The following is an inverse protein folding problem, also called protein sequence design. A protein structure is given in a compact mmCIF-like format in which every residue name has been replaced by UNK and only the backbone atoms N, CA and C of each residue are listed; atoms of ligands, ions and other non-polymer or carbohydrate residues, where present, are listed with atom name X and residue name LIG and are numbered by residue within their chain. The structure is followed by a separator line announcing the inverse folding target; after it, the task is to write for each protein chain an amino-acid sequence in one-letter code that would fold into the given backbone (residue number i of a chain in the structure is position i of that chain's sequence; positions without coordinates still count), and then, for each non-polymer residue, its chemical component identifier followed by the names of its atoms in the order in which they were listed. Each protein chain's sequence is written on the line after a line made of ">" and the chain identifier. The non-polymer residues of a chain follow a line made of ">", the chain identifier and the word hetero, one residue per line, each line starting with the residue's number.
data_IF_701083145264
#
_entry.id   IF_701083145264
#
_cell.length_a   1.000
_cell.length_b   1.000
_cell.length_c   1.000
_cell.angle_alpha   90.00
_cell.angle_beta   90.00
_cell.angle_gamma   90.00
#
_symmetry.space_group_name_H-M   'P 1'
#
loop_
_entity.id
_entity.type
_entity.pdbx_description
1 polymer ?
#
# COMPACT_ATOMS: atom_id res chain seq x y z
N UNK A 1 -39.50 24.63 -31.80
CA UNK A 1 -39.72 23.20 -31.23
C UNK A 1 -39.09 21.90 -31.84
N UNK A 2 -39.30 22.24 -33.25
CA UNK A 2 -39.82 20.87 -34.19
C UNK A 2 -38.48 20.56 -35.33
N UNK A 3 -37.80 21.94 -35.34
CA UNK A 3 -36.46 21.81 -36.00
C UNK A 3 -34.92 21.73 -35.01
N UNK A 4 -35.50 21.73 -33.92
CA UNK A 4 -34.39 20.81 -32.41
C UNK A 4 -34.50 19.49 -32.89
N UNK A 5 -35.78 18.80 -32.23
CA UNK A 5 -36.21 17.64 -32.21
C UNK A 5 -35.61 16.83 -33.79
N UNK A 6 -35.96 17.52 -34.90
CA UNK A 6 -35.39 16.70 -36.48
C UNK A 6 -34.11 17.26 -36.13
N UNK A 7 -33.34 17.40 -35.41
CA UNK A 7 -31.79 18.10 -35.79
C UNK A 7 -31.14 16.64 -35.10
N UNK A 8 -31.81 17.18 -33.34
CA UNK A 8 -31.22 16.09 -32.84
C UNK A 8 -31.50 14.15 -33.31
N UNK A 9 -32.62 14.24 -33.99
CA UNK A 9 -32.65 12.71 -34.27
C UNK A 9 -32.12 12.55 -35.76
N UNK A 10 -31.81 13.51 -36.89
CA UNK A 10 -30.31 13.42 -37.51
C UNK A 10 -29.22 12.71 -37.08
N UNK A 11 -28.87 13.73 -35.39
CA UNK A 11 -27.05 13.86 -34.95
C UNK A 11 -27.44 11.82 -34.64
N UNK A 12 -28.47 11.68 -33.54
CA UNK A 12 -28.44 10.57 -33.20
C UNK A 12 -28.57 9.17 -34.26
N UNK A 13 -28.98 9.50 -35.74
CA UNK A 13 -29.09 8.43 -36.95
C UNK A 13 -27.40 8.17 -37.35
N UNK A 14 -27.11 9.60 -37.68
CA UNK A 14 -25.36 10.18 -38.10
C UNK A 14 -24.71 9.43 -37.06
N UNK A 15 -24.72 9.16 -35.33
CA UNK A 15 -23.83 8.78 -34.36
C UNK A 15 -24.50 7.03 -34.80
N UNK A 16 -25.30 6.67 -34.65
CA UNK A 16 -25.22 5.32 -34.88
C UNK A 16 -24.82 4.42 -36.53
N UNK A 17 -25.05 5.46 -37.21
CA UNK A 17 -24.24 5.06 -38.81
C UNK A 17 -23.17 5.37 -38.58
N UNK A 18 -22.15 6.04 -37.96
CA UNK A 18 -20.53 6.13 -37.57
C UNK A 18 -20.10 5.22 -36.90
N UNK A 19 -21.01 5.32 -35.80
CA UNK A 19 -20.12 3.67 -34.60
C UNK A 19 -20.11 2.49 -35.67
N UNK A 20 -21.38 2.17 -36.29
CA UNK A 20 -21.67 0.59 -37.74
C UNK A 20 -20.19 1.10 -38.56
N UNK A 21 -19.87 2.03 -38.61
CA UNK A 21 -18.97 2.15 -39.95
C UNK A 21 -17.39 2.69 -39.65
N UNK A 22 -17.26 2.84 -38.23
CA UNK A 22 -15.88 3.18 -37.39
C UNK A 22 -14.97 2.06 -37.35
N UNK A 23 -15.39 0.86 -37.42
CA UNK A 23 -15.03 -0.57 -37.59
C UNK A 23 -14.71 -1.05 -35.99
N UNK A 24 -15.27 -1.93 -35.83
CA UNK A 24 -15.67 -2.75 -34.88
C UNK A 24 -13.78 -3.06 -34.03
N UNK A 25 -12.99 -2.97 -34.09
CA UNK A 25 -11.51 -3.14 -34.20
C UNK A 25 -11.37 -1.99 -33.10
N UNK A 26 -11.77 -0.74 -33.72
CA UNK A 26 -11.32 0.60 -32.97
C UNK A 26 -11.66 1.01 -31.76
N UNK A 27 -13.35 0.48 -31.61
CA UNK A 27 -14.22 -0.04 -30.62
C UNK A 27 -13.63 -0.93 -29.45
N UNK A 28 -12.89 -1.57 -29.89
CA UNK A 28 -12.77 -3.06 -28.97
C UNK A 28 -11.42 -2.78 -28.67
N UNK A 29 -10.68 -2.18 -29.12
CA UNK A 29 -9.15 -1.36 -29.07
C UNK A 29 -9.46 -0.21 -27.91
N UNK A 30 -10.55 0.84 -27.49
CA UNK A 30 -10.54 1.64 -26.70
C UNK A 30 -11.53 0.73 -25.46
N UNK A 31 -12.32 -0.15 -25.81
CA UNK A 31 -12.68 -0.97 -24.52
C UNK A 31 -12.05 -1.66 -23.48
N UNK A 32 -10.85 -1.90 -23.95
CA UNK A 32 -9.97 -2.89 -23.81
C UNK A 32 -8.83 -1.73 -23.06
N UNK A 33 -8.55 -1.15 -23.74
CA UNK A 33 -7.59 0.20 -22.86
C UNK A 33 -8.38 0.89 -21.66
N UNK A 34 -9.52 1.03 -21.86
CA UNK A 34 -10.27 1.72 -20.56
C UNK A 34 -10.92 0.60 -19.38
N UNK A 35 -10.84 -0.62 -19.54
CA UNK A 35 -10.95 -1.68 -19.08
C UNK A 35 -9.70 -1.95 -18.42
N UNK A 36 -8.32 -1.91 -19.09
CA UNK A 36 -7.48 -2.35 -17.97
C UNK A 36 -7.12 -1.16 -17.73
N UNK A 37 -7.21 -0.18 -17.26
CA UNK A 37 -7.35 0.81 -16.12
C UNK A 37 -7.43 0.83 -15.16
N UNK A 38 -9.32 0.06 -14.69
CA UNK A 38 -9.53 -0.35 -13.44
C UNK A 38 -8.51 -1.18 -12.52
N UNK A 39 -7.87 -2.62 -13.17
CA UNK A 39 -6.99 -3.41 -12.56
C UNK A 39 -5.96 -2.19 -12.04
N UNK A 40 -5.48 -1.07 -13.02
CA UNK A 40 -4.23 -0.34 -12.93
C UNK A 40 -4.35 0.92 -11.63
N UNK A 41 -5.79 1.31 -11.65
CA UNK A 41 -6.16 2.28 -10.56
C UNK A 41 -6.22 1.61 -9.31
N UNK A 42 -7.06 0.45 -9.08
CA UNK A 42 -6.99 -0.04 -7.59
C UNK A 42 -5.25 -0.87 -7.51
N UNK A 43 -4.54 -1.21 -8.01
CA UNK A 43 -3.33 -1.39 -7.84
C UNK A 43 -2.90 -0.07 -7.30
N UNK A 44 -2.57 1.00 -7.99
CA UNK A 44 -2.02 2.63 -7.47
C UNK A 44 -2.61 2.88 -6.22
N UNK A 45 -4.01 2.75 -6.49
CA UNK A 45 -4.70 3.27 -4.74
C UNK A 45 -4.00 2.43 -3.64
N UNK A 46 -4.13 1.23 -3.54
CA UNK A 46 -3.33 0.11 -2.83
C UNK A 46 -2.28 0.20 -2.59
N UNK A 47 -1.12 0.20 -3.89
CA UNK A 47 0.32 0.80 -3.40
C UNK A 47 0.34 2.54 -2.46
N UNK A 48 -0.58 3.30 -3.46
CA UNK A 48 -0.63 4.82 -2.42
C UNK A 48 -0.86 4.61 -0.64
N UNK A 49 -2.09 3.33 -0.50
CA UNK A 49 -2.46 3.20 0.95
C UNK A 49 -1.26 2.42 1.83
N UNK A 50 -0.60 1.67 0.66
CA UNK A 50 0.22 1.12 1.35
C UNK A 50 1.20 1.55 1.73
N UNK A 51 1.76 3.17 1.23
CA UNK A 51 3.00 4.11 1.65
C UNK A 51 2.65 5.00 2.85
N UNK A 52 1.32 5.06 2.72
CA UNK A 52 1.13 6.13 3.72
C UNK A 52 1.01 5.08 5.17
N UNK A 53 1.19 3.91 5.20
CA UNK A 53 1.13 3.13 6.43
C UNK A 53 2.38 3.24 7.45
N UNK A 54 2.44 3.44 8.70
CA UNK A 54 3.49 3.07 9.54
C UNK A 54 4.44 1.79 9.15
N UNK A 55 5.69 2.09 8.97
CA UNK A 55 6.66 0.82 8.55
C UNK A 55 7.91 0.71 10.16
N UNK A 56 7.98 0.04 10.32
CA UNK A 56 8.74 -0.85 11.20
C UNK A 56 10.24 -0.80 10.93
N UNK A 57 11.38 -0.19 10.94
CA UNK A 57 12.76 -1.06 10.20
C UNK A 57 13.72 -1.04 11.14
N UNK A 58 14.24 -2.43 11.00
CA UNK A 58 15.19 -2.71 11.80
C UNK A 58 16.57 -2.61 11.32
N UNK A 59 17.40 -2.14 12.14
CA UNK A 59 18.73 -1.71 12.64
C UNK A 59 19.79 -2.47 13.10
N UNK A 60 21.12 -2.50 12.81
CA UNK A 60 21.79 -3.57 13.79
C UNK A 60 23.15 -3.05 13.90
N UNK A 61 23.75 -3.07 14.54
CA UNK A 61 25.28 -2.68 14.94
C UNK A 61 25.70 -3.36 15.72
N UNK A 62 27.59 -3.20 15.80
CA UNK A 62 27.96 -4.10 16.88
C UNK A 62 28.79 -3.09 17.51
N UNK A 63 28.41 -1.90 17.31
CA UNK A 63 29.01 -0.53 18.31
C UNK A 63 27.82 -0.63 19.98
N UNK A 64 28.50 -0.37 20.96
CA UNK A 64 27.66 -0.54 22.21
C UNK A 64 27.18 0.74 22.36
N UNK A 65 27.38 2.02 21.76
CA UNK A 65 27.45 3.23 21.76
C UNK A 65 26.44 3.73 20.59
N UNK A 66 25.35 3.64 20.89
CA UNK A 66 24.22 4.46 19.98
C UNK A 66 24.07 5.81 20.10
N UNK A 67 24.17 6.74 19.51
CA UNK A 67 24.03 8.26 19.50
C UNK A 67 21.93 7.86 18.33
N UNK A 68 20.85 8.16 19.99
CA UNK A 68 19.95 7.89 19.52
C UNK A 68 19.06 9.35 19.19
N UNK A 69 19.62 10.31 19.42
CA UNK A 69 19.12 11.69 19.04
C UNK A 69 19.90 11.74 17.75
N UNK A 70 20.81 10.93 17.12
CA UNK A 70 20.97 11.57 15.64
C UNK A 70 20.03 10.72 15.21
N UNK A 71 19.87 9.49 15.40
CA UNK A 71 18.78 8.59 14.56
C UNK A 71 17.41 8.97 14.43
N UNK A 72 16.75 9.76 15.45
CA UNK A 72 15.73 10.69 15.55
C UNK A 72 15.66 11.59 14.67
N UNK A 73 16.87 12.46 14.27
CA UNK A 73 16.82 13.48 13.15
C UNK A 73 16.88 12.94 11.88
N UNK A 74 16.57 11.87 11.41
CA UNK A 74 16.68 10.80 10.23
C UNK A 74 15.05 11.38 9.68
N UNK A 75 15.09 12.11 8.44
CA UNK A 75 13.81 12.38 8.20
C UNK A 75 12.87 11.09 7.96
N UNK A 76 11.74 11.15 8.34
CA UNK A 76 10.43 10.28 8.43
C UNK A 76 10.58 9.01 9.41
N UNK A 77 11.36 9.52 10.68
CA UNK A 77 11.76 8.44 11.78
C UNK A 77 10.68 9.28 12.69
N UNK A 78 9.21 8.63 12.67
CA UNK A 78 8.82 9.04 14.45
C UNK A 78 9.12 8.46 15.53
N UNK A 79 9.74 7.49 15.35
CA UNK A 79 10.07 6.85 17.00
C UNK A 79 11.54 5.70 16.94
N UNK A 80 11.95 5.95 17.72
CA UNK A 80 13.57 5.36 17.66
C UNK A 80 13.70 4.27 19.13
N UNK A 81 13.89 3.46 19.00
CA UNK A 81 14.11 2.29 20.22
C UNK A 81 15.20 1.23 20.00
N UNK A 82 16.03 1.72 20.82
CA UNK A 82 17.06 0.39 21.14
C UNK A 82 16.43 -1.00 21.76
N UNK A 83 16.71 -2.35 21.01
CA UNK A 83 16.31 -3.20 21.67
C UNK A 83 17.86 -3.65 22.17
N UNK A 84 17.46 -4.62 23.18
CA UNK A 84 18.88 -5.42 23.23
C UNK A 84 18.21 -7.29 23.88
N UNK A 85 18.57 -8.03 23.06
CA UNK A 85 18.05 -9.01 22.34
C UNK A 85 18.52 -9.64 23.12
N UNK A 86 18.15 -11.03 24.50
CA UNK A 86 19.22 -11.79 25.36
C UNK A 86 18.07 -13.05 25.19
N UNK A 87 19.38 -14.00 25.19
CA UNK A 87 18.21 -15.69 25.46
C UNK A 87 19.27 -15.82 27.09
N UNK A 88 17.79 -16.16 27.90
CA UNK A 88 17.64 -16.40 29.13
C UNK A 88 17.13 -17.59 29.39
N UNK A 89 17.16 -18.52 30.51
CA UNK A 89 16.54 -19.32 31.26
C UNK A 89 15.27 -18.28 32.30
N UNK A 90 14.70 -18.61 31.95
CA UNK A 90 13.04 -18.60 33.01
C UNK A 90 12.71 -19.79 33.86
N UNK A 91 12.47 -19.89 35.07
CA UNK A 91 12.31 -20.95 35.58
C UNK A 91 11.27 -20.20 37.07
N UNK A 92 9.95 -21.11 36.72
CA UNK A 92 9.04 -21.07 37.66
C UNK A 92 8.27 -22.10 38.48
N UNK A 93 8.73 -22.38 39.62
CA UNK A 93 8.80 -23.61 40.45
C UNK A 93 9.25 -24.56 39.74
N UNK A 94 9.07 -25.78 39.38
CA UNK A 94 10.17 -27.01 38.79
C UNK A 94 10.12 -26.82 37.25
N UNK A 95 9.15 -26.00 36.67
CA UNK A 95 9.70 -25.80 34.81
C UNK A 95 10.57 -24.78 34.75
N UNK A 96 11.85 -24.92 33.70
CA UNK A 96 12.59 -24.39 32.88
C UNK A 96 12.46 -23.98 31.65
N UNK A 97 12.19 -23.24 31.06
CA UNK A 97 12.68 -22.69 29.63
C UNK A 97 13.15 -21.61 29.22
N UNK A 98 14.35 -21.99 27.94
CA UNK A 98 15.31 -21.01 27.11
C UNK A 98 14.41 -20.21 26.40
N UNK A 99 13.80 -18.93 26.73
CA UNK A 99 13.37 -17.72 26.20
C UNK A 99 14.02 -16.88 25.90
N UNK A 100 13.63 -16.04 24.81
CA UNK A 100 14.53 -14.86 24.06
C UNK A 100 13.38 -13.82 24.58
N UNK A 101 14.42 -12.98 25.75
CA UNK A 101 13.87 -11.74 26.02
C UNK A 101 14.10 -10.13 25.32
N UNK A 102 13.45 -9.17 24.58
CA UNK A 102 13.57 -7.98 23.98
C UNK A 102 13.63 -7.32 25.40
N UNK A 103 14.92 -6.51 25.27
CA UNK A 103 14.35 -5.21 26.57
C UNK A 103 14.63 -3.71 25.72
N UNK A 104 13.52 -3.54 25.90
CA UNK A 104 13.05 -2.02 25.52
C UNK A 104 12.39 -1.04 26.39
N UNK A 105 12.41 0.12 26.00
CA UNK A 105 11.63 1.31 26.47
C UNK A 105 10.03 1.33 26.41
N UNK A 106 9.53 1.44 27.62
CA UNK A 106 7.88 1.12 27.67
C UNK A 106 7.34 1.92 26.70
N UNK A 107 7.58 3.18 26.28
CA UNK A 107 7.22 3.87 25.24
C UNK A 107 7.34 2.81 23.74
N UNK A 108 8.14 1.91 23.66
CA UNK A 108 7.76 1.38 22.25
C UNK A 108 6.94 0.22 22.19
N UNK A 109 6.21 -0.45 23.39
CA UNK A 109 5.46 -1.19 23.69
C UNK A 109 4.33 -0.60 23.74
N UNK A 110 3.99 -0.83 21.92
CA UNK A 110 1.67 -0.68 21.64
C UNK A 110 1.32 -1.87 21.21
N UNK A 111 1.25 -2.15 22.98
CA UNK A 111 0.85 -3.95 22.95
C UNK A 111 -0.87 -3.78 23.77
N UNK A 112 -1.56 -4.63 23.31
CA UNK A 112 -3.02 -4.74 24.11
C UNK A 112 -2.64 -5.39 25.69
N UNK A 113 -2.64 -4.73 26.29
CA UNK A 113 -2.68 -5.63 27.91
C UNK A 113 -4.04 -6.55 27.75
N UNK A 114 -4.24 -7.57 27.84
CA UNK A 114 -4.99 -8.25 28.95
C UNK A 114 -5.62 -8.72 30.06
N UNK A 115 -3.82 -8.25 31.04
CA UNK A 115 -4.23 -7.97 32.37
C UNK A 115 -2.75 -7.28 32.92
N UNK A 116 -2.70 -6.76 34.04
CA UNK A 116 -1.74 -5.97 34.55
C UNK A 116 -1.30 -4.37 33.71
N UNK A 117 0.08 -3.67 34.18
CA UNK A 117 0.28 -3.16 33.50
C UNK A 117 2.12 -3.22 32.68
N UNK A 118 1.92 -1.73 31.88
CA UNK A 118 3.58 -1.81 31.48
C UNK A 118 4.79 -1.23 32.58
N UNK A 119 5.61 -1.99 32.29
CA UNK A 119 7.00 -1.61 33.09
C UNK A 119 7.22 0.06 33.21
N UNK A 120 7.72 0.52 34.38
CA UNK A 120 8.39 1.88 33.80
C UNK A 120 9.22 2.12 33.88
N UNK A 121 10.11 3.01 32.93
CA UNK A 121 11.45 2.57 32.44
C UNK A 121 12.62 3.25 33.90
N UNK A 122 12.05 4.07 35.08
CA UNK A 122 12.73 4.20 35.94
C UNK A 122 12.61 3.41 37.05
N UNK A 123 12.44 2.30 36.94
CA UNK A 123 12.17 1.37 38.00
C UNK A 123 13.95 0.52 37.80
N UNK A 124 14.31 0.07 38.87
CA UNK A 124 15.10 -1.09 39.37
C UNK A 124 15.06 -2.88 39.22
N UNK A 125 13.57 -2.49 39.38
CA UNK A 125 13.34 -3.91 39.51
C UNK A 125 13.25 -4.98 38.22
N UNK A 126 13.42 -6.09 37.69
CA UNK A 126 13.12 -6.26 36.64
C UNK A 126 11.86 -6.72 36.70
N UNK A 127 11.23 -6.04 35.50
CA UNK A 127 9.89 -6.46 35.35
C UNK A 127 9.67 -6.80 33.97
N UNK A 128 8.56 -7.94 33.89
CA UNK A 128 8.55 -8.49 32.34
C UNK A 128 6.87 -8.64 32.27
N UNK A 129 7.19 -8.14 30.48
CA UNK A 129 5.81 -8.25 29.90
C UNK A 129 5.59 -9.64 29.11
N UNK A 130 4.54 -10.26 29.24
CA UNK A 130 4.52 -11.60 28.43
C UNK A 130 3.29 -11.40 27.41
N UNK A 131 3.45 -12.73 26.33
CA UNK A 131 2.17 -12.58 25.54
C UNK A 131 1.66 -13.66 26.36
N UNK A 132 0.55 -14.04 25.39
CA UNK A 132 -0.22 -14.88 26.18
C UNK A 132 0.50 -16.70 25.97
N UNK A 133 1.47 -16.51 24.79
CA UNK A 133 1.95 -17.77 24.44
C UNK A 133 3.38 -18.25 25.31
N UNK A 134 3.98 -17.15 25.86
CA UNK A 134 4.73 -17.19 27.28
C UNK A 134 4.38 -17.61 27.93
N UNK A 135 3.45 -17.10 28.90
CA UNK A 135 2.33 -17.39 29.68
C UNK A 135 2.14 -18.28 30.24
N UNK A 136 1.71 -18.93 29.25
CA UNK A 136 1.35 -20.81 28.78
C UNK A 136 2.17 -21.52 28.77
N UNK A 137 3.85 -20.92 29.02
CA UNK A 137 4.90 -22.36 29.14
C UNK A 137 4.69 -22.23 30.39
N UNK A 138 4.40 -21.87 31.52
CA UNK A 138 4.74 -21.87 32.45
C UNK A 138 3.61 -21.39 33.56
N UNK A 139 2.22 -22.07 32.81
CA UNK A 139 0.97 -22.64 33.65
C UNK A 139 1.49 -23.68 34.32
N UNK A 140 1.02 -24.24 35.43
CA UNK A 140 1.01 -25.64 36.12
C UNK A 140 0.02 -26.69 35.75
N UNK A 141 0.65 -27.64 35.45
CA UNK A 141 0.31 -29.15 34.76
C UNK A 141 -0.77 -29.00 35.22
N UNK A 142 -1.95 -29.37 34.46
CA UNK A 142 -3.10 -29.40 33.87
C UNK A 142 -4.30 -28.57 34.42
N UNK A 143 -3.63 -26.80 34.33
CA UNK A 143 -4.39 -25.39 34.62
C UNK A 143 -4.20 -25.06 33.21
N UNK A 144 -5.22 -25.15 32.59
CA UNK A 144 -5.48 -24.17 31.14
C UNK A 144 -5.28 -22.67 31.58
N UNK A 145 -5.06 -22.24 32.94
CA UNK A 145 -4.75 -20.65 33.29
C UNK A 145 -3.22 -20.50 33.08
N UNK A 146 -3.12 -19.33 32.19
CA UNK A 146 -2.02 -18.52 31.99
C UNK A 146 -1.57 -18.44 33.52
N UNK A 147 -0.21 -18.17 33.52
CA UNK A 147 0.79 -17.66 34.66
C UNK A 147 0.17 -16.39 35.03
N UNK A 148 -0.36 -16.07 36.61
CA UNK A 148 -0.93 -14.56 36.92
C UNK A 148 0.21 -13.31 36.56
N UNK A 149 -0.32 -12.29 36.88
CA UNK A 149 0.28 -11.23 37.16
C UNK A 149 1.02 -10.94 38.57
N UNK A 150 2.16 -10.62 39.03
CA UNK A 150 2.58 -10.25 40.06
C UNK A 150 3.51 -11.65 40.78
N UNK A 151 3.37 -12.63 39.82
CA UNK A 151 4.17 -13.54 40.05
C UNK A 151 6.07 -13.63 40.05
N UNK A 152 6.47 -13.75 40.57
CA UNK A 152 8.17 -13.98 40.44
C UNK A 152 8.40 -15.47 40.00
N UNK A 153 9.89 -14.91 38.88
CA UNK A 153 10.06 -15.91 37.64
C UNK A 153 11.06 -15.46 38.32
N UNK A 154 12.25 -16.97 38.31
CA UNK A 154 13.59 -16.38 37.95
C UNK A 154 14.27 -16.19 36.64
N UNK A 155 15.15 -15.67 36.68
CA UNK A 155 15.90 -15.39 35.32
C UNK A 155 17.34 -15.52 35.09
N UNK A 156 17.83 -16.15 34.66
CA UNK A 156 19.35 -16.62 34.55
C UNK A 156 19.90 -15.99 33.03
N UNK A 157 20.87 -15.76 32.92
CA UNK A 157 21.29 -15.46 31.23
C UNK A 157 23.24 -15.25 31.85
N UNK A 158 23.50 -16.37 31.25
CA UNK A 158 24.98 -17.06 31.99
C UNK A 158 25.00 -16.98 33.68
N UNK A 159 25.78 -15.94 33.55
CA UNK A 159 26.82 -15.85 35.21
C UNK A 159 25.12 -15.22 36.31
N UNK A 160 24.89 -14.35 35.56
CA UNK A 160 24.08 -13.93 36.04
C UNK A 160 22.55 -14.02 36.47
N UNK A 161 22.02 -14.23 37.42
CA UNK A 161 20.99 -14.65 37.98
C UNK A 161 19.87 -13.85 38.53
N UNK A 162 18.64 -13.55 38.70
CA UNK A 162 17.84 -12.49 39.03
C UNK A 162 16.69 -12.87 39.51
N UNK A 163 15.64 -12.10 39.97
CA UNK A 163 14.47 -12.96 40.25
C UNK A 163 13.75 -11.50 39.24
N UNK A 164 13.04 -12.12 38.84
CA UNK A 164 11.90 -10.98 38.01
C UNK A 164 10.40 -10.88 38.39
N UNK A 165 9.69 -9.95 38.08
CA UNK A 165 8.20 -10.19 38.43
C UNK A 165 7.40 -9.83 37.08
N UNK A 166 6.39 -10.86 36.76
CA UNK A 166 5.30 -10.08 35.77
C UNK A 166 4.43 -9.14 36.48
N UNK A 167 4.51 -8.15 35.56
CA UNK A 167 3.87 -6.99 35.24
C UNK A 167 2.90 -6.94 34.57
N UNK A 168 2.47 -7.53 33.11
CA UNK A 168 1.64 -7.61 32.73
C UNK A 168 1.60 -8.86 31.69
N UNK A 169 0.52 -9.18 31.26
CA UNK A 169 -0.15 -10.05 30.15
C UNK A 169 0.02 -9.53 28.77
N UNK A 170 -0.04 -9.83 27.76
CA UNK A 170 -0.54 -9.18 26.43
C UNK A 170 -1.18 -9.84 25.08
N UNK A 171 -2.43 -9.64 24.64
CA UNK A 171 -2.51 -10.89 23.59
C UNK A 171 -1.81 -10.44 22.33
N UNK A 172 -1.65 -11.01 21.31
CA UNK A 172 -0.88 -11.15 20.12
C UNK A 172 -1.29 -12.07 19.14
N UNK A 173 -0.96 -11.72 17.96
CA UNK A 173 -1.75 -13.52 16.96
C UNK A 173 -0.51 -14.16 16.88
N UNK A 174 0.31 -13.74 17.61
CA UNK A 174 1.79 -14.70 17.79
C UNK A 174 1.57 -16.12 18.39
N UNK A 175 1.95 -17.37 17.90
CA UNK A 175 2.04 -18.50 19.25
C UNK A 175 3.38 -18.56 19.71
N UNK A 176 4.26 -17.79 19.17
CA UNK A 176 5.87 -17.94 19.61
C UNK A 176 5.95 -16.95 21.00
N UNK A 177 6.21 -17.66 21.65
CA UNK A 177 6.96 -16.71 23.13
C UNK A 177 7.57 -15.99 22.66
N UNK A 178 6.89 -14.56 23.21
CA UNK A 178 7.49 -12.97 23.67
C UNK A 178 7.57 -12.37 24.42
N UNK A 179 8.97 -11.92 25.95
CA UNK A 179 9.15 -11.70 26.09
C UNK A 179 9.47 -10.30 26.51
N UNK A 180 9.23 -9.06 26.98
CA UNK A 180 10.05 -8.26 26.90
C UNK A 180 9.98 -7.69 28.95
N UNK A 181 11.25 -6.67 28.56
CA UNK A 181 11.71 -6.28 29.99
C UNK A 181 12.05 -5.06 29.65
N UNK A 182 12.36 -3.97 30.66
CA UNK A 182 12.71 -2.67 30.72
C UNK A 182 14.43 -2.48 30.15
N UNK A 183 14.62 -1.58 29.47
CA UNK A 183 16.13 -1.58 28.52
C UNK A 183 16.87 -1.24 29.54
N UNK A 184 16.43 -0.03 30.50
CA UNK A 184 17.58 0.49 31.42
C UNK A 184 18.08 -0.89 32.71
N UNK A 185 16.86 -1.36 32.91
CA UNK A 185 16.95 -2.74 33.95
C UNK A 185 17.99 -3.83 33.56
N UNK A 186 17.80 -4.28 32.30
CA UNK A 186 18.38 -4.96 31.08
C UNK A 186 19.76 -4.50 30.95
N UNK A 187 20.19 -3.42 30.75
CA UNK A 187 21.26 -2.87 30.58
C UNK A 187 22.10 -2.83 31.74
N UNK A 188 21.97 -2.25 33.14
CA UNK A 188 22.30 -2.56 34.54
C UNK A 188 22.65 -4.00 35.03
N UNK A 189 21.83 -4.71 34.52
CA UNK A 189 21.65 -6.65 35.29
C UNK A 189 22.46 -7.14 34.23
N UNK A 190 22.94 -6.96 32.56
CA UNK A 190 23.12 -7.98 31.73
C UNK A 190 24.25 -7.47 31.15
N UNK A 191 24.45 -5.63 30.92
CA UNK A 191 25.36 -5.13 29.63
C UNK A 191 26.16 -5.70 29.25
N UNK A 192 27.36 -6.82 30.36
CA UNK A 192 28.77 -7.13 29.76
C UNK A 192 28.13 -8.26 28.53
N UNK A 193 26.94 -9.16 28.50
CA UNK A 193 26.09 -10.17 28.16
C UNK A 193 25.85 -9.87 26.49
N UNK A 194 25.59 -8.62 26.14
CA UNK A 194 25.05 -8.41 24.47
C UNK A 194 26.05 -8.38 23.83
N UNK A 195 25.57 -9.03 22.76
CA UNK A 195 26.45 -8.83 21.47
C UNK A 195 26.15 -8.08 20.15
N UNK A 196 25.67 -7.10 20.85
CA UNK A 196 25.13 -6.05 19.75
C UNK A 196 23.71 -5.20 20.30
N UNK A 197 23.64 -4.39 19.42
CA UNK A 197 22.22 -3.82 19.43
C UNK A 197 21.34 -3.13 18.49
N UNK A 198 20.10 -4.16 18.58
CA UNK A 198 19.26 -3.93 17.91
C UNK A 198 19.04 -2.58 17.77
N UNK A 199 18.39 -2.31 17.07
CA UNK A 199 17.32 -0.88 16.92
C UNK A 199 16.23 -0.42 15.80
N UNK A 200 15.22 -0.78 16.60
CA UNK A 200 13.42 -0.70 15.86
C UNK A 200 13.52 0.80 15.64
N UNK A 201 13.16 1.40 14.72
CA UNK A 201 13.24 2.54 14.35
C UNK A 201 11.23 2.76 13.58
N UNK A 202 10.46 3.25 14.13
CA UNK A 202 9.08 3.25 13.66
C UNK A 202 9.19 4.33 12.49
N UNK A 203 8.57 4.27 11.26
CA UNK A 203 8.61 5.52 10.17
C UNK A 203 7.19 5.83 9.99
N UNK A 204 6.83 6.97 9.92
CA UNK A 204 6.03 7.69 9.93
C UNK A 204 4.78 6.90 8.87
N UNK A 205 5.80 6.77 7.62
CA UNK A 205 4.84 6.14 6.54
C UNK A 205 5.85 4.96 5.64
N UNK A 206 5.55 4.13 5.21
CA UNK A 206 6.33 3.23 4.14
C UNK A 206 7.49 3.91 3.06
N UNK A 207 6.47 4.80 2.57
CA UNK A 207 7.04 5.86 1.55
C UNK A 207 8.42 6.04 2.26
N UNK A 208 9.13 6.14 2.96
CA UNK A 208 10.17 6.90 3.16
C UNK A 208 11.19 5.62 3.65
N UNK A 209 10.86 4.67 3.77
CA UNK A 209 11.84 3.07 4.06
C UNK A 209 13.43 3.27 3.52
N UNK A 210 13.36 3.10 2.27
CA UNK A 210 14.52 3.65 1.23
C UNK A 210 15.65 4.70 1.71
N UNK A 211 14.83 6.04 1.67
CA UNK A 211 15.71 7.11 2.38
C UNK A 211 16.23 6.64 3.73
N UNK A 212 15.59 6.40 4.68
CA UNK A 212 15.86 5.99 5.88
C UNK A 212 16.70 5.36 6.36
N UNK A 213 17.11 3.79 5.21
CA UNK A 213 17.59 2.74 5.20
C UNK A 213 18.79 3.35 4.29
N UNK A 214 19.18 3.95 3.60
CA UNK A 214 20.16 4.66 3.19
C UNK A 214 20.66 5.42 3.66
N UNK A 215 20.37 6.69 5.09
CA UNK A 215 20.42 7.25 5.96
C UNK A 215 21.28 6.17 6.88
N UNK A 216 20.59 5.39 7.36
CA UNK A 216 21.35 4.26 8.46
C UNK A 216 22.59 3.91 8.06
N UNK A 217 22.60 3.48 6.59
CA UNK A 217 24.15 2.72 6.05
C UNK A 217 25.19 3.78 5.89
N UNK A 218 24.57 5.06 5.57
CA UNK A 218 25.37 6.23 6.24
C UNK A 218 26.33 6.19 7.21
N UNK A 219 25.69 5.90 8.74
CA UNK A 219 26.41 5.76 9.80
C UNK A 219 26.73 4.63 10.48
N UNK A 220 26.69 3.49 9.30
CA UNK A 220 27.29 2.07 9.09
C UNK A 220 26.56 1.36 10.39
N UNK A 221 25.43 1.89 10.13
CA UNK A 221 24.10 0.36 10.63
C UNK A 221 23.87 -0.37 9.14
N UNK A 222 23.54 -1.19 9.76
CA UNK A 222 22.99 -1.90 8.70
C UNK A 222 21.55 -2.61 9.15
N UNK A 223 21.01 -1.79 8.15
CA UNK A 223 19.15 -1.52 7.99
C UNK A 223 19.02 -2.99 7.16
N UNK A 224 18.07 -3.85 7.75
CA UNK A 224 17.85 -4.74 7.04
C UNK A 224 16.15 -4.90 6.75
N UNK A 225 15.73 -4.05 5.42
CA UNK A 225 14.50 -3.94 5.06
C UNK A 225 13.72 -5.34 4.73
N UNK A 226 12.42 -5.42 5.30
CA UNK A 226 11.61 -6.68 5.38
C UNK A 226 11.38 -7.17 3.57
N UNK A 227 12.70 -8.32 3.21
CA UNK A 227 12.30 -8.93 1.86
C UNK A 227 11.27 -9.05 1.05
N UNK A 228 10.49 -9.62 1.95
CA UNK A 228 9.28 -9.83 1.61
C UNK A 228 8.02 -8.76 1.49
N UNK A 229 7.95 -7.45 1.67
CA UNK A 229 7.60 -6.53 2.19
C UNK A 229 8.05 -5.59 1.12
N UNK A 230 9.67 -5.29 0.90
CA UNK A 230 10.10 -4.38 -0.47
C UNK A 230 10.13 -5.10 -1.74
N UNK A 231 9.54 -6.82 -2.12
CA UNK A 231 9.57 -7.47 -2.93
C UNK A 231 7.80 -7.29 -3.43
N UNK A 232 7.20 -7.49 -2.60
CA UNK A 232 5.45 -7.34 -2.67
C UNK A 232 5.10 -5.92 -3.19
N UNK A 233 5.63 -5.04 -2.61
CA UNK A 233 6.10 -3.52 -3.02
C UNK A 233 6.91 -3.36 -4.63
N UNK A 234 7.42 -3.89 -4.74
CA UNK A 234 8.25 -3.34 -6.24
C UNK A 234 7.28 -4.27 -7.21
N UNK A 235 6.84 -5.34 -6.99
CA UNK A 235 5.80 -5.90 -7.59
C UNK A 235 4.50 -5.16 -8.03
N UNK A 236 3.80 -4.50 -6.89
CA UNK A 236 2.36 -3.90 -7.09
C UNK A 236 2.82 -2.57 -7.74
N UNK A 237 3.81 -1.54 -7.35
CA UNK A 237 4.34 -0.61 -8.60
C UNK A 237 4.79 -1.00 -9.72
N UNK A 238 5.16 -2.29 -10.43
CA UNK A 238 5.61 -2.81 -11.48
C UNK A 238 4.01 -3.38 -12.21
N UNK A 239 3.03 -3.64 -11.61
CA UNK A 239 1.94 -4.06 -12.04
C UNK A 239 1.00 -2.93 -12.19
N UNK A 240 1.39 -1.63 -11.42
CA UNK A 240 0.71 -0.67 -11.64
C UNK A 240 0.90 -0.10 -13.21
N UNK A 241 2.34 0.28 -13.51
CA UNK A 241 2.88 1.11 -14.28
C UNK A 241 2.79 -0.10 -16.29
N UNK A 242 2.64 -1.57 -15.42
CA UNK A 242 2.72 -2.46 -16.88
C UNK A 242 0.73 -2.01 -17.15
N UNK A 243 -0.44 -1.85 -16.29
CA UNK A 243 -1.14 -2.20 -16.66
C UNK A 243 -1.59 -0.26 -17.62
N UNK A 244 -1.19 0.59 -16.97
CA UNK A 244 -0.95 1.99 -17.03
C UNK A 244 -0.71 2.28 -18.98
N UNK A 245 0.49 1.41 -18.84
CA UNK A 245 0.98 1.03 -20.50
C UNK A 245 0.43 0.49 -21.12
N UNK A 246 0.15 -0.41 -20.95
CA UNK A 246 -0.90 -1.61 -21.90
C UNK A 246 -2.16 -0.67 -22.41
N UNK A 247 -2.90 -0.05 -21.18
CA UNK A 247 -3.62 1.22 -21.59
C UNK A 247 -3.78 1.85 -22.40
N UNK A 248 -2.24 2.49 -22.41
CA UNK A 248 -2.12 3.71 -23.02
C UNK A 248 -1.62 3.34 -24.49
N UNK A 249 -1.46 2.39 -24.91
CA UNK A 249 -1.30 1.72 -26.24
C UNK A 249 -2.72 1.35 -26.75
N UNK A 250 -3.47 0.80 -26.15
CA UNK A 250 -4.67 0.29 -26.52
C UNK A 250 -5.11 1.53 -26.98
N UNK A 251 -5.18 2.46 -26.07
CA UNK A 251 -6.01 3.88 -26.57
C UNK A 251 -5.53 4.52 -27.89
N UNK A 252 -3.82 4.85 -27.33
CA UNK A 252 -3.05 5.12 -28.93
C UNK A 252 -3.69 5.05 -30.31
N UNK A 253 -3.39 3.19 -30.43
CA UNK A 253 -3.74 2.27 -31.13
C UNK A 253 -5.57 2.60 -31.55
N UNK A 254 -5.75 2.81 -30.81
CA UNK A 254 -8.09 3.14 -30.76
C UNK A 254 -8.29 4.44 -31.47
N UNK A 255 -6.93 5.54 -31.25
CA UNK A 255 -7.12 6.65 -31.54
C UNK A 255 -6.41 6.43 -33.34
N UNK A 256 -5.65 5.62 -33.96
CA UNK A 256 -5.11 5.84 -34.63
C UNK A 256 -6.21 5.09 -36.09
N UNK A 257 -6.92 4.14 -35.28
CA UNK A 257 -7.49 3.42 -36.14
C UNK A 257 -8.97 4.18 -36.39
N UNK A 258 -9.24 4.99 -35.45
CA UNK A 258 -10.26 6.04 -35.33
C UNK A 258 -10.29 7.10 -36.38
N UNK A 259 -8.90 7.45 -36.59
CA UNK A 259 -8.66 8.79 -37.50
C UNK A 259 -8.46 7.99 -38.78
N UNK A 260 -8.09 7.06 -38.65
CA UNK A 260 -7.88 6.60 -40.27
C UNK A 260 -9.05 6.17 -40.65
N UNK A 261 -10.15 5.91 -39.98
CA UNK A 261 -11.85 5.45 -40.46
C UNK A 261 -12.34 6.45 -40.82
N UNK A 262 -12.82 7.67 -39.91
CA UNK A 262 -12.82 9.15 -40.17
C UNK A 262 -12.24 10.13 -41.36
N UNK A 263 -10.90 9.65 -41.74
CA UNK A 263 -10.49 10.61 -43.19
C UNK A 263 -11.02 9.46 -44.26
N UNK A 264 -10.69 7.88 -44.16
CA UNK A 264 -11.55 7.08 -45.09
C UNK A 264 -13.22 7.53 -45.74
N UNK A 265 -14.03 7.79 -44.58
CA UNK A 265 -15.21 7.90 -44.27
C UNK A 265 -15.17 9.67 -45.11
N UNK A 266 -14.74 10.41 -44.59
CA UNK A 266 -14.61 11.94 -45.48
C UNK A 266 -14.33 11.79 -46.46
N UNK A 267 -13.19 11.05 -47.45
CA UNK A 267 -13.13 10.60 -48.77
C UNK A 267 -14.13 10.36 -49.46
N UNK A 268 -14.86 8.99 -48.91
CA UNK A 268 -16.28 8.54 -49.42
C UNK A 268 -17.29 9.64 -49.53
N UNK A 269 -17.89 10.18 -48.38
CA UNK A 269 -18.89 11.20 -48.14
C UNK A 269 -19.03 12.56 -48.57
N UNK A 270 -17.73 12.48 -50.03
CA UNK A 270 -18.03 14.43 -50.41
C UNK A 270 -19.14 14.73 -50.87
N UNK A 271 -19.85 13.38 -51.48
CA UNK A 271 -21.45 13.79 -51.71
C UNK A 271 -22.65 14.64 -51.27
N UNK A 272 -22.46 13.61 -49.75
CA UNK A 272 -23.43 13.59 -48.53
C UNK A 272 -23.21 15.14 -48.10
N UNK A 273 -21.65 15.39 -47.99
CA UNK A 273 -21.54 16.71 -47.61
C UNK A 273 -21.77 18.13 -48.25
N UNK A 274 -21.97 18.02 -49.49
CA UNK A 274 -22.56 19.10 -50.59
C UNK A 274 -24.12 18.84 -50.21
N UNK A 275 -24.30 17.35 -50.23
CA UNK A 275 -25.96 18.10 -50.20
C UNK A 275 -26.51 18.05 -48.89
N UNK A 276 -25.61 18.52 -47.63
CA UNK A 276 -25.78 18.70 -46.55
C UNK A 276 -25.43 20.84 -46.32
N UNK A 277 -24.58 21.11 -47.20
CA UNK A 277 -24.69 22.41 -47.33
C UNK A 277 -25.50 22.52 -48.77
N UNK A 278 -26.20 21.91 -49.22
CA UNK A 278 -27.38 22.59 -50.19
C UNK A 278 -28.16 22.50 -49.30
N UNK A 279 -28.80 21.96 -47.94
CA UNK A 279 -29.64 21.89 -47.14
C UNK A 279 -29.68 23.13 -46.35
N UNK A 280 -28.82 23.88 -46.52
CA UNK A 280 -28.41 25.23 -45.83
C UNK A 280 -27.85 25.18 -44.22
N UNK A 281 -26.85 23.99 -44.54
CA UNK A 281 -25.59 23.78 -43.28
C UNK A 281 -24.50 25.13 -43.59
N UNK A 282 -24.06 25.56 -42.74
CA UNK A 282 -22.66 25.85 -43.05
C UNK A 282 -21.44 25.22 -43.24
N UNK A 283 -20.09 25.65 -43.59
CA UNK A 283 -19.28 24.96 -43.39
C UNK A 283 -18.61 24.38 -42.09
N UNK A 284 -19.16 25.31 -41.44
CA UNK A 284 -18.79 25.65 -39.70
C UNK A 284 -19.75 24.29 -38.94
N UNK A 285 -20.85 24.47 -39.31
CA UNK A 285 -21.79 23.11 -39.00
C UNK A 285 -21.21 21.69 -39.02
N UNK A 286 -20.69 21.73 -40.10
CA UNK A 286 -20.14 20.05 -41.09
C UNK A 286 -19.50 20.54 -39.93
N UNK A 287 -17.87 20.92 -40.09
CA UNK A 287 -17.10 20.70 -39.30
C UNK A 287 -17.46 20.03 -37.61
N UNK A 288 -18.43 20.87 -37.25
CA UNK A 288 -18.79 20.17 -36.18
C UNK A 288 -19.06 19.19 -35.18
N UNK A 289 -19.65 18.41 -36.39
CA UNK A 289 -20.87 17.13 -36.65
C UNK A 289 -19.08 16.22 -36.64
N UNK A 290 -18.19 15.46 -36.90
CA UNK A 290 -17.17 15.38 -36.81
C UNK A 290 -16.71 15.09 -35.11
N UNK A 291 -16.71 15.89 -34.34
CA UNK A 291 -15.80 16.32 -33.47
C UNK A 291 -17.24 15.66 -32.02
N UNK A 292 -18.34 15.84 -32.56
CA UNK A 292 -19.43 15.35 -31.98
C UNK A 292 -19.78 13.94 -31.69
N UNK A 293 -19.35 13.45 -33.22
CA UNK A 293 -19.45 11.94 -33.42
C UNK A 293 -18.68 11.10 -32.76
N UNK A 294 -17.19 11.43 -32.14
CA UNK A 294 -16.01 10.98 -31.53
C UNK A 294 -16.90 11.05 -30.20
N UNK A 295 -17.17 12.21 -29.61
CA UNK A 295 -17.44 12.51 -28.43
C UNK A 295 -18.67 12.20 -27.37
N UNK A 296 -19.75 11.34 -29.31
CA UNK A 296 -20.69 10.30 -28.60
C UNK A 296 -20.62 9.28 -28.47
N UNK A 297 -19.58 8.98 -29.13
CA UNK A 297 -18.74 7.52 -29.15
C UNK A 297 -18.10 7.12 -27.88
N UNK A 298 -17.60 8.17 -27.46
CA UNK A 298 -17.03 7.78 -26.37
C UNK A 298 -17.84 7.82 -24.96
N UNK A 299 -18.12 8.50 -25.01
CA UNK A 299 -19.50 8.59 -23.97
C UNK A 299 -20.32 7.07 -23.98
N UNK A 300 -20.45 6.31 -24.92
CA UNK A 300 -21.35 5.61 -24.95
C UNK A 300 -20.62 4.17 -24.53
N UNK A 301 -19.39 4.15 -24.78
CA UNK A 301 -17.93 3.51 -24.88
C UNK A 301 -17.99 3.71 -23.05
N UNK A 302 -17.73 4.56 -22.21
CA UNK A 302 -17.60 4.71 -20.71
C UNK A 302 -18.93 4.58 -20.22
N UNK A 303 -19.95 4.63 -20.43
CA UNK A 303 -21.18 4.63 -19.89
C UNK A 303 -21.09 3.13 -19.76
N UNK A 304 -20.79 2.05 -21.07
CA UNK A 304 -21.10 0.47 -20.90
C UNK A 304 -20.05 0.33 -19.74
N UNK A 305 -18.76 0.91 -20.06
CA UNK A 305 -17.63 0.07 -19.12
C UNK A 305 -17.81 1.02 -17.63
N UNK A 306 -18.29 1.49 -17.31
CA UNK A 306 -18.96 1.78 -15.83
C UNK A 306 -19.59 0.87 -15.25
N UNK A 307 -20.56 0.94 -15.73
CA UNK A 307 -21.83 -0.15 -15.89
C UNK A 307 -21.18 -1.35 -15.56
N UNK A 308 -19.79 -1.83 -16.39
CA UNK A 308 -19.31 -2.95 -16.14
C UNK A 308 -18.76 -3.14 -14.80
N UNK A 309 -18.25 -2.11 -14.42
CA UNK A 309 -17.52 -1.63 -13.01
C UNK A 309 -18.35 -2.04 -12.14
N UNK A 310 -19.46 -1.50 -11.97
CA UNK A 310 -20.40 -1.40 -10.97
C UNK A 310 -20.64 -2.46 -10.86
N UNK A 311 -20.73 -3.48 -11.65
CA UNK A 311 -21.33 -5.07 -11.60
C UNK A 311 -19.96 -5.93 -10.52
N UNK A 312 -18.84 -5.31 -10.99
CA UNK A 312 -17.47 -5.85 -10.52
C UNK A 312 -17.03 -5.63 -9.38
N UNK A 313 -17.58 -4.89 -8.98
CA UNK A 313 -17.72 -4.84 -7.30
C UNK A 313 -17.16 -3.13 -6.80
N UNK A 314 -17.00 -2.36 -7.60
CA UNK A 314 -16.42 -0.88 -7.31
C UNK A 314 -16.27 0.30 -8.60
N UNK A 315 -16.89 1.63 -8.00
CA UNK A 315 -16.93 2.30 -8.36
C UNK A 315 -15.34 2.94 -7.83
N UNK A 316 -14.01 3.43 -9.04
CA UNK A 316 -12.84 3.63 -8.15
C UNK A 316 -12.96 5.39 -9.52
N UNK A 317 -13.15 6.03 -7.95
CA UNK A 317 -12.93 7.72 -8.55
C UNK A 317 -11.39 7.97 -9.08
N UNK A 318 -10.30 7.20 -9.02
CA UNK A 318 -9.09 7.68 -9.50
C UNK A 318 -9.48 6.51 -11.34
N UNK A 319 -10.02 5.48 -11.54
CA UNK A 319 -10.52 4.86 -12.16
C UNK A 319 -11.02 5.89 -13.55
N UNK A 320 -12.18 6.53 -12.99
CA UNK A 320 -13.39 7.40 -13.54
C UNK A 320 -12.40 8.80 -14.22
N UNK A 321 -10.98 9.12 -13.50
CA UNK A 321 -10.83 10.44 -13.68
C UNK A 321 -9.49 9.92 -14.51
N UNK A 322 -9.00 8.46 -14.85
CA UNK A 322 -7.82 7.71 -15.27
C UNK A 322 -8.71 8.01 -17.25
N UNK A 323 -9.99 7.81 -17.09
CA UNK A 323 -11.30 7.15 -17.91
C UNK A 323 -10.83 8.71 -18.63
N UNK A 324 -11.77 9.27 -17.90
CA UNK A 324 -11.89 10.91 -18.74
C UNK A 324 -10.66 11.94 -19.52
N UNK A 325 -9.34 11.19 -19.12
CA UNK A 325 -8.31 11.64 -19.30
C UNK A 325 -8.11 11.49 -20.64
N UNK A 326 -8.38 9.77 -20.72
CA UNK A 326 -8.20 8.93 -21.84
C UNK A 326 -9.16 9.20 -22.83
N UNK A 327 -10.06 9.44 -23.07
CA UNK A 327 -11.16 10.16 -23.52
C UNK A 327 -10.64 11.26 -24.18
N UNK A 328 -10.45 12.25 -23.21
CA UNK A 328 -10.24 13.57 -23.87
C UNK A 328 -8.93 13.37 -24.50
N UNK A 329 -7.86 12.49 -24.19
CA UNK A 329 -6.63 12.61 -25.11
C UNK A 329 -7.13 11.51 -26.78
N UNK A 330 -7.96 10.44 -26.34
CA UNK A 330 -8.26 10.14 -28.08
C UNK A 330 -9.08 10.70 -29.09
N UNK A 331 -9.96 11.82 -28.32
CA UNK A 331 -10.95 12.78 -29.10
C UNK A 331 -9.97 13.91 -29.60
N UNK A 332 -8.72 14.69 -28.75
CA UNK A 332 -7.62 15.42 -28.96
C UNK A 332 -6.75 15.09 -30.61
N UNK A 333 -6.50 13.81 -30.43
CA UNK A 333 -6.06 13.01 -31.40
C UNK A 333 -6.83 12.74 -32.39
N UNK A 334 -7.75 12.39 -32.77
CA UNK A 334 -8.51 12.34 -34.01
C UNK A 334 -9.30 13.65 -34.86
N UNK A 335 -9.21 14.66 -33.85
CA UNK A 335 -9.37 15.84 -34.63
C UNK A 335 -8.29 16.86 -35.27
N UNK A 336 -6.97 16.04 -34.95
CA UNK A 336 -6.20 16.41 -35.48
C UNK A 336 -5.34 15.89 -36.82
#
# INVERSE_FOLDING_TARGET
>A
GNARKIAAGHICKIAAKTILRCGWTAVIMLCLGLYMLFPGSKAARQLYTEKQTPFELIASTNSTEINLDTLSQIAGVERVSPILRMNCQLTYGEKAANCQIDAVYSAYLDVNLTDGALFTDSTNMPYLVLNEAAAKLFSEKGSDLPMAVQEEILLKSGDVETKAQICGIYQDESETPQIYMGYEVARKLFGTQFTGTTIALRLVNKGVVEEAAASLRKQRLSASVDTDTSLAWNLLERQTWQTFLVSAVFVACSAILTREKLLQERQSTSGEWETLLMAGLTIYDVKKIIPLRILIMDAIIMCGIMAIATVNGGFDVIAVVSELICILVHYCVCLR
#
